data_IF_625668756001
#
_entry.id   IF_625668756001
#
_cell.length_a   1.000
_cell.length_b   1.000
_cell.length_c   1.000
_cell.angle_alpha   90.00
_cell.angle_beta   90.00
_cell.angle_gamma   90.00
#
_symmetry.space_group_name_H-M   'P 1'
#
loop_
_entity.id
_entity.type
_entity.pdbx_description
1 polymer ?
#
# COMPACT_ATOMS: atom_id res chain seq x y z
N UNK A 1 -25.02 3.59 46.09
CA UNK A 1 -25.24 3.07 44.52
C UNK A 1 -24.11 3.91 44.01
N UNK A 2 -23.10 3.38 43.29
CA UNK A 2 -22.08 3.62 42.60
C UNK A 2 -21.67 2.58 41.33
N UNK A 3 -22.36 2.83 40.48
CA UNK A 3 -22.58 1.72 39.23
C UNK A 3 -20.87 2.26 38.31
N UNK A 4 -20.47 1.17 38.61
CA UNK A 4 -18.81 1.48 38.09
C UNK A 4 -18.87 0.97 36.68
N UNK A 5 -19.23 1.44 36.06
CA UNK A 5 -19.48 0.93 33.89
C UNK A 5 -17.96 0.01 33.97
N UNK A 6 -18.75 -1.06 33.77
CA UNK A 6 -18.00 -2.05 32.70
C UNK A 6 -17.38 -1.71 31.43
N UNK A 7 -16.22 -1.09 31.00
CA UNK A 7 -15.71 -0.97 29.90
C UNK A 7 -14.46 -1.75 29.55
N UNK A 8 -15.59 -2.80 28.58
CA UNK A 8 -14.78 -4.06 27.90
C UNK A 8 -14.50 -3.18 26.36
N UNK A 9 -12.53 -3.16 26.72
CA UNK A 9 -12.33 -2.89 25.73
C UNK A 9 -12.21 -4.03 25.09
N UNK A 10 -13.22 -4.03 23.38
CA UNK A 10 -13.13 -4.84 22.31
C UNK A 10 -11.42 -4.63 21.92
N UNK A 11 -10.86 -6.06 21.76
CA UNK A 11 -9.52 -5.71 21.29
C UNK A 11 -9.70 -5.82 20.10
N UNK A 12 -9.34 -4.90 19.23
CA UNK A 12 -9.71 -4.74 18.27
C UNK A 12 -7.72 -5.27 17.56
N UNK A 13 -8.28 -6.68 16.91
CA UNK A 13 -6.66 -7.50 16.70
C UNK A 13 -7.00 -6.83 14.88
N UNK A 14 -6.08 -5.99 15.06
CA UNK A 14 -5.83 -5.29 13.45
C UNK A 14 -4.80 -6.74 13.10
N UNK A 15 -5.86 -7.65 12.20
CA UNK A 15 -4.53 -9.16 11.80
C UNK A 15 -3.93 -7.56 10.50
N UNK A 16 -2.73 -7.72 10.66
CA UNK A 16 -1.69 -7.15 9.60
C UNK A 16 -1.37 -8.30 9.02
N UNK A 17 -1.86 -8.26 7.65
CA UNK A 17 -1.26 -9.52 6.90
C UNK A 17 -0.10 -9.90 6.71
N UNK A 18 0.31 -10.63 7.77
CA UNK A 18 1.77 -11.39 7.20
C UNK A 18 1.70 -12.18 6.16
N UNK A 19 2.49 -11.24 5.53
CA UNK A 19 3.06 -11.32 4.32
C UNK A 19 3.71 -11.81 4.30
N UNK A 20 4.57 -13.09 4.74
CA UNK A 20 5.48 -14.22 5.28
C UNK A 20 5.40 -13.92 3.46
N UNK A 21 6.01 -13.68 2.40
CA UNK A 21 6.45 -14.75 1.02
C UNK A 21 7.53 -13.31 1.17
N UNK A 22 8.82 -14.38 1.31
CA UNK A 22 10.42 -13.96 0.38
C UNK A 22 10.21 -13.96 -1.20
N UNK A 23 10.06 -12.24 -1.45
CA UNK A 23 8.90 -11.86 -3.23
C UNK A 23 9.79 -13.08 -3.63
N UNK A 24 9.81 -13.80 -4.39
CA UNK A 24 10.05 -14.91 -5.50
C UNK A 24 10.05 -13.33 -6.93
N UNK A 25 11.12 -13.48 -7.60
CA UNK A 25 11.18 -12.22 -8.58
C UNK A 25 10.06 -12.15 -9.62
N UNK A 26 8.59 -10.97 -9.23
CA UNK A 26 7.69 -11.31 -10.27
C UNK A 26 8.13 -11.40 -11.53
N UNK A 27 8.51 -12.30 -12.48
CA UNK A 27 9.02 -11.82 -14.02
C UNK A 27 7.72 -11.93 -14.86
N UNK A 28 6.20 -12.01 -14.54
CA UNK A 28 5.24 -12.54 -14.99
C UNK A 28 5.13 -11.42 -15.81
N UNK A 29 5.09 -11.26 -17.46
CA UNK A 29 4.82 -10.21 -18.41
C UNK A 29 3.47 -9.08 -17.65
N UNK A 30 2.39 -9.62 -16.61
CA UNK A 30 1.08 -9.37 -16.80
C UNK A 30 1.35 -8.66 -15.21
N UNK A 31 1.88 -9.54 -14.81
CA UNK A 31 2.83 -8.58 -13.20
C UNK A 31 3.39 -7.19 -13.82
N UNK A 32 4.01 -7.05 -14.31
CA UNK A 32 4.52 -6.10 -14.89
C UNK A 32 3.67 -4.87 -15.29
N UNK A 33 2.49 -5.73 -16.44
CA UNK A 33 2.05 -4.70 -16.29
C UNK A 33 0.86 -3.71 -16.02
N UNK A 34 0.07 -4.91 -15.14
CA UNK A 34 -0.48 -4.54 -14.07
C UNK A 34 0.40 -3.09 -12.76
N UNK A 35 1.52 -3.63 -12.68
CA UNK A 35 2.33 -2.66 -11.70
C UNK A 35 2.17 -1.56 -12.74
N UNK A 36 2.78 -1.14 -13.86
CA UNK A 36 2.85 0.20 -14.80
C UNK A 36 1.22 0.67 -14.49
N UNK A 37 -0.01 0.29 -15.05
CA UNK A 37 -0.84 0.58 -15.16
C UNK A 37 -1.50 1.32 -13.87
N UNK A 38 -1.53 0.49 -13.09
CA UNK A 38 -1.37 1.27 -11.79
C UNK A 38 -1.20 1.98 -10.75
N UNK A 39 0.48 1.91 -11.20
CA UNK A 39 1.51 2.96 -10.32
C UNK A 39 1.57 4.68 -11.19
N UNK A 40 0.85 5.07 -12.15
CA UNK A 40 0.75 6.07 -12.77
C UNK A 40 -0.23 6.76 -11.47
N UNK A 41 -1.31 6.18 -10.80
CA UNK A 41 -2.22 6.79 -9.69
C UNK A 41 -1.23 7.48 -8.55
N UNK A 42 -0.69 6.51 -8.05
CA UNK A 42 0.75 6.91 -7.03
C UNK A 42 1.19 7.99 -7.30
N UNK A 43 1.42 8.31 -8.66
CA UNK A 43 2.33 9.90 -8.34
C UNK A 43 1.82 11.01 -7.83
N UNK A 44 1.66 11.71 -7.10
CA UNK A 44 1.84 13.24 -6.56
C UNK A 44 0.96 14.11 -8.11
N UNK A 45 0.63 15.19 -7.88
CA UNK A 45 0.26 15.94 -8.78
C UNK A 45 0.45 17.34 -8.49
N UNK A 46 1.10 18.54 -8.80
CA UNK A 46 1.47 20.06 -8.81
C UNK A 46 0.02 20.78 -8.81
N UNK A 47 -0.01 21.95 -8.78
CA UNK A 47 -0.91 22.76 -8.87
C UNK A 47 -1.51 22.95 -10.54
N UNK A 48 -0.53 22.64 -11.05
CA UNK A 48 -0.96 22.18 -12.69
C UNK A 48 -1.61 21.42 -13.34
N UNK A 49 -1.64 19.93 -12.07
CA UNK A 49 -2.17 18.73 -12.34
C UNK A 49 -0.82 17.94 -12.92
N UNK A 50 0.28 18.54 -13.27
CA UNK A 50 1.39 17.52 -13.95
C UNK A 50 2.09 16.45 -12.74
N UNK A 51 1.73 15.27 -13.33
CA UNK A 51 2.65 14.53 -12.44
C UNK A 51 4.21 14.74 -12.31
N UNK A 52 4.60 14.82 -11.03
CA UNK A 52 5.72 14.45 -10.71
C UNK A 52 6.63 13.11 -9.42
N UNK A 53 7.86 13.44 -9.82
CA UNK A 53 8.17 12.72 -8.89
C UNK A 53 8.98 13.44 -7.41
N UNK A 54 8.26 12.70 -6.50
CA UNK A 54 8.11 13.12 -5.13
C UNK A 54 9.58 12.60 -4.75
N UNK A 55 10.44 13.54 -3.51
CA UNK A 55 11.19 13.65 -3.15
C UNK A 55 11.24 12.28 -2.10
N UNK A 56 11.76 11.00 -1.43
CA UNK A 56 11.70 9.61 -1.00
C UNK A 56 11.60 10.21 0.41
N UNK A 57 12.15 11.48 1.09
CA UNK A 57 12.31 12.17 2.34
C UNK A 57 11.21 13.06 3.00
N UNK A 58 10.65 13.26 1.67
CA UNK A 58 9.39 14.09 1.94
C UNK A 58 8.20 13.05 2.32
N UNK A 59 6.81 13.71 3.04
CA UNK A 59 5.78 13.21 3.50
C UNK A 59 5.05 12.37 1.93
N UNK A 60 5.17 13.56 0.92
CA UNK A 60 4.88 12.81 -0.76
C UNK A 60 5.53 11.89 -0.93
N UNK A 61 6.37 11.89 -0.92
CA UNK A 61 7.46 10.49 -1.33
C UNK A 61 7.26 9.11 -0.21
N UNK A 62 7.17 9.70 1.07
CA UNK A 62 6.46 8.58 1.89
C UNK A 62 5.10 8.09 1.48
N UNK A 63 4.20 8.76 1.03
CA UNK A 63 2.98 8.31 0.66
C UNK A 63 2.97 7.82 -0.78
N UNK A 64 4.19 8.14 -1.48
CA UNK A 64 4.12 7.67 -2.82
C UNK A 64 4.86 6.39 -2.82
N UNK A 65 5.62 5.76 -1.90
CA UNK A 65 5.85 4.22 -1.46
C UNK A 65 5.23 3.80 -1.10
N UNK A 66 4.46 4.25 -0.42
CA UNK A 66 3.08 3.44 -0.02
C UNK A 66 2.74 2.59 -0.25
N UNK A 67 1.66 3.65 -1.47
CA UNK A 67 0.80 3.61 -2.62
C UNK A 67 1.56 2.40 -3.48
N UNK A 68 2.96 2.63 -4.05
CA UNK A 68 3.34 1.78 -4.86
C UNK A 68 4.14 0.35 -4.13
N UNK A 69 4.08 -0.09 -2.99
CA UNK A 69 3.86 -1.27 -2.28
C UNK A 69 2.80 -1.59 -2.61
N UNK A 70 1.42 -0.73 -2.19
CA UNK A 70 0.40 -1.41 -2.15
C UNK A 70 -0.44 -2.28 -3.85
N UNK A 71 0.28 -1.50 -4.55
CA UNK A 71 0.09 -1.63 -6.22
C UNK A 71 0.77 -3.20 -6.22
N UNK A 72 1.94 -3.08 -5.87
CA UNK A 72 2.92 -4.07 -6.05
C UNK A 72 2.22 -5.33 -5.39
N UNK A 73 1.87 -5.70 -4.15
CA UNK A 73 1.12 -6.49 -3.29
C UNK A 73 -0.07 -6.83 -4.18
N UNK A 74 -1.14 -5.60 -4.76
CA UNK A 74 -2.59 -6.23 -5.07
C UNK A 74 -2.08 -6.95 -6.92
N UNK A 75 -1.04 -6.28 -7.33
CA UNK A 75 -0.72 -6.95 -8.51
C UNK A 75 0.09 -8.25 -8.27
N UNK A 76 0.75 -8.70 -7.43
CA UNK A 76 1.19 -9.96 -7.28
C UNK A 76 -0.03 -10.85 -6.22
N UNK A 77 -0.92 -10.40 -5.92
CA UNK A 77 -1.94 -11.17 -5.26
C UNK A 77 -2.50 -11.81 -6.74
N UNK A 78 -3.28 -10.96 -8.02
CA UNK A 78 -3.85 -11.41 -8.73
C UNK A 78 -2.84 -12.19 -10.10
N UNK A 79 -1.46 -12.21 -10.43
CA UNK A 79 -0.39 -12.70 -10.90
C UNK A 79 0.47 -13.32 -10.10
N UNK A 80 0.38 -14.74 -9.01
CA UNK A 80 1.21 -15.08 -8.00
C UNK A 80 1.74 -15.70 -9.20
N UNK A 81 3.10 -16.07 -8.76
CA UNK A 81 4.07 -16.70 -9.66
C UNK A 81 3.65 -18.61 -9.54
#
# INVERSE_FOLDING_TARGET
MKILLAASAVALFVAAPTLSGAAAPQTSPQYRQCVVQNMQACYPRDGNENIYRPSPETPEGIAFEACAAAVRADCAALYPN
#
